data_IF_085352820704
#
_entry.id   IF_085352820704
#
_cell.length_a   1.000
_cell.length_b   1.000
_cell.length_c   1.000
_cell.angle_alpha   90.00
_cell.angle_beta   90.00
_cell.angle_gamma   90.00
#
_symmetry.space_group_name_H-M   'P 1'
#
loop_
_entity.id
_entity.type
_entity.pdbx_description
1 polymer ?
#
# COMPACT_ATOMS: atom_id res chain seq x y z
N UNK A 1 -5.53 -2.67 18.32
CA UNK A 1 -6.37 -2.71 17.59
C UNK A 1 -5.78 -1.79 16.35
N UNK A 2 -5.68 -2.68 15.44
CA UNK A 2 -5.18 -1.43 13.94
C UNK A 2 -5.93 -0.37 13.42
N UNK A 3 -4.96 0.43 13.18
CA UNK A 3 -6.12 1.57 12.34
C UNK A 3 -5.94 1.74 11.21
N UNK A 4 -6.74 1.75 10.43
CA UNK A 4 -6.81 1.72 8.59
C UNK A 4 -6.72 3.12 8.29
N UNK A 5 -6.10 3.34 6.69
CA UNK A 5 -6.50 4.81 6.08
C UNK A 5 -7.97 4.70 5.41
N UNK A 6 -8.42 5.26 5.08
CA UNK A 6 -9.52 5.67 4.36
C UNK A 6 -9.63 6.22 3.28
N UNK A 7 -9.90 6.11 2.34
CA UNK A 7 -9.55 6.87 0.85
C UNK A 7 -9.43 8.22 0.80
N UNK A 8 -9.88 8.83 1.60
CA UNK A 8 -9.40 10.20 1.76
C UNK A 8 -8.13 10.89 1.45
N UNK A 9 -7.56 9.90 2.82
CA UNK A 9 -6.13 10.03 2.75
C UNK A 9 -4.99 9.25 2.00
N UNK A 10 -5.42 8.42 1.23
CA UNK A 10 -4.91 7.77 0.08
C UNK A 10 -5.17 8.55 -1.21
N UNK A 11 -5.90 9.25 -1.00
CA UNK A 11 -5.47 10.27 -2.43
C UNK A 11 -5.12 11.32 -2.04
N UNK A 12 -5.05 12.34 -0.73
CA UNK A 12 -4.50 12.78 0.21
C UNK A 12 -2.68 12.52 -0.51
N UNK A 13 -2.57 11.32 -0.36
CA UNK A 13 -1.11 11.15 -0.58
C UNK A 13 -0.69 10.78 -1.73
N UNK A 14 -1.93 10.41 -3.14
CA UNK A 14 -1.61 10.60 -4.42
C UNK A 14 -1.17 12.09 -4.51
N UNK A 15 -2.22 12.73 -4.46
CA UNK A 15 -1.83 13.96 -4.87
C UNK A 15 -0.71 14.67 -4.44
N UNK A 16 -0.41 14.44 -3.12
CA UNK A 16 1.34 15.20 -2.83
C UNK A 16 1.94 14.39 -3.32
N UNK A 17 1.87 13.06 -4.09
CA UNK A 17 2.80 12.35 -4.69
C UNK A 17 3.18 13.18 -6.10
N UNK A 18 2.11 13.44 -6.58
CA UNK A 18 2.02 14.09 -7.92
C UNK A 18 2.78 15.38 -7.92
N UNK A 19 1.85 15.81 -6.84
CA UNK A 19 2.71 17.83 -6.34
C UNK A 19 4.23 17.73 -6.44
N UNK A 20 4.65 16.57 -6.28
CA UNK A 20 5.94 16.90 -5.65
C UNK A 20 7.03 16.23 -7.09
N UNK A 21 6.31 15.01 -7.29
CA UNK A 21 6.99 14.62 -8.45
C UNK A 21 6.60 14.68 -10.15
N UNK A 22 5.51 15.26 -10.38
CA UNK A 22 4.78 15.36 -11.46
C UNK A 22 4.09 14.01 -11.87
N UNK A 23 3.40 14.14 -13.10
CA UNK A 23 2.42 13.21 -13.42
C UNK A 23 1.03 13.95 -13.72
N UNK A 24 -0.09 12.95 -13.94
CA UNK A 24 -1.24 13.27 -13.78
C UNK A 24 -2.50 13.11 -12.51
N UNK A 25 -3.10 14.15 -12.38
CA UNK A 25 -4.14 13.80 -11.24
C UNK A 25 -5.28 12.96 -11.68
N UNK A 26 -5.98 12.38 -10.55
CA UNK A 26 -7.19 11.73 -10.69
C UNK A 26 -7.17 10.50 -10.81
N UNK A 27 -8.19 9.90 -10.22
CA UNK A 27 -8.30 8.34 -10.37
C UNK A 27 -8.81 7.96 -11.81
N UNK A 28 -8.39 6.82 -11.93
CA UNK A 28 -9.02 6.34 -13.42
C UNK A 28 -9.89 5.13 -12.96
N UNK A 29 -10.64 4.23 -11.76
CA UNK A 29 -10.74 2.99 -11.40
C UNK A 29 -11.40 3.28 -9.89
N UNK A 30 -12.78 3.96 -9.21
CA UNK A 30 -12.74 4.14 -8.29
C UNK A 30 -13.12 3.17 -7.65
N UNK A 31 -13.67 1.87 -8.29
CA UNK A 31 -14.04 0.74 -7.61
C UNK A 31 -12.73 0.13 -7.09
N UNK A 32 -11.56 -0.02 -7.97
CA UNK A 32 -10.62 -0.74 -7.50
C UNK A 32 -9.16 -0.02 -6.34
N UNK A 33 -9.79 1.32 -6.14
CA UNK A 33 -9.37 2.14 -5.15
C UNK A 33 -9.72 1.92 -3.80
N UNK A 34 -11.55 2.01 -3.71
CA UNK A 34 -12.07 1.64 -3.06
C UNK A 34 -12.02 0.36 -2.48
N UNK A 35 -11.53 -0.58 -3.14
CA UNK A 35 -11.81 -2.63 -3.06
C UNK A 35 -10.04 -2.20 -1.85
N UNK A 36 -8.93 -1.65 -2.94
CA UNK A 36 -8.09 -1.75 -2.23
C UNK A 36 -7.53 -1.04 -0.81
N UNK A 37 -8.24 -0.41 -0.74
CA UNK A 37 -8.52 1.08 0.67
C UNK A 37 -9.14 -0.38 1.34
N UNK A 38 -10.17 -0.92 1.43
CA UNK A 38 -10.70 -1.91 2.29
C UNK A 38 -10.24 -2.83 2.69
N UNK A 39 -9.65 -3.62 2.17
CA UNK A 39 -9.07 -4.78 1.45
C UNK A 39 -8.23 -5.36 2.98
N UNK A 40 -7.11 -3.81 4.01
CA UNK A 40 -6.57 -4.30 5.06
C UNK A 40 -7.71 -4.98 6.11
N UNK A 41 -8.89 -4.19 6.16
CA UNK A 41 -9.62 -4.44 7.50
C UNK A 41 -10.42 -5.68 7.07
N UNK A 42 -10.55 -7.00 5.91
CA UNK A 42 -11.53 -7.59 5.81
C UNK A 42 -11.62 -8.57 6.47
N UNK A 43 -12.59 -9.53 6.66
CA UNK A 43 -12.94 -10.06 7.39
C UNK A 43 -13.70 -11.66 7.35
N UNK A 44 -12.53 -12.51 7.96
CA UNK A 44 -13.59 -13.88 8.07
C UNK A 44 -13.78 -14.71 9.17
N UNK A 45 -15.16 -14.89 9.38
CA UNK A 45 -15.61 -15.45 10.63
C UNK A 45 -15.56 -14.48 11.99
N UNK A 46 -15.55 -13.65 11.98
CA UNK A 46 -15.27 -12.44 13.03
C UNK A 46 -13.86 -12.12 13.10
N UNK A 47 -12.74 -12.62 12.52
CA UNK A 47 -11.88 -11.88 12.90
C UNK A 47 -10.63 -11.41 11.17
N UNK A 48 -10.01 -10.95 11.39
CA UNK A 48 -9.60 -10.13 10.48
C UNK A 48 -8.47 -11.32 9.13
N UNK A 49 -9.07 -11.15 8.32
CA UNK A 49 -8.40 -11.73 7.30
C UNK A 49 -6.59 -11.97 7.49
N UNK A 50 -6.05 -10.92 7.60
CA UNK A 50 -4.84 -10.50 7.70
C UNK A 50 -4.15 -10.72 8.98
N UNK A 51 -3.63 -11.35 9.45
CA UNK A 51 -3.08 -11.87 10.92
C UNK A 51 -1.96 -10.21 11.45
N UNK A 52 -1.54 -9.89 11.14
CA UNK A 52 -0.74 -8.36 11.42
C UNK A 52 -0.64 -7.69 10.47
N UNK A 53 0.06 -5.95 10.99
CA UNK A 53 0.00 -5.27 10.08
C UNK A 53 0.86 -5.12 9.42
N UNK A 54 1.72 -5.89 9.48
CA UNK A 54 2.91 -6.70 8.45
C UNK A 54 1.84 -6.76 6.80
N UNK A 55 0.68 -7.79 6.85
CA UNK A 55 0.09 -8.48 6.29
C UNK A 55 -0.88 -7.25 5.77
N UNK A 56 -1.33 -6.98 6.67
CA UNK A 56 -2.65 -5.90 6.32
C UNK A 56 -1.85 -4.69 5.55
N UNK A 57 -1.09 -4.15 6.07
CA UNK A 57 -0.18 -3.23 4.48
C UNK A 57 0.19 -3.65 3.43
N UNK A 58 1.04 -4.88 3.50
CA UNK A 58 1.38 -5.63 1.93
C UNK A 58 -0.14 -5.82 1.34
N UNK A 59 -1.58 -6.19 1.87
CA UNK A 59 -2.68 -6.19 1.58
C UNK A 59 -2.79 -4.34 0.31
N UNK A 60 -3.11 -3.67 1.13
CA UNK A 60 -3.36 -2.06 0.65
C UNK A 60 -2.34 -2.12 -0.08
N UNK A 61 -1.01 -2.33 -0.30
CA UNK A 61 0.16 -1.96 -1.27
C UNK A 61 -0.12 -2.94 -2.56
N UNK A 62 -0.19 -3.64 -2.15
CA UNK A 62 -0.40 -5.25 -3.48
C UNK A 62 -2.12 -4.43 -3.89
N UNK A 63 -2.78 -4.39 -3.42
CA UNK A 63 -3.94 -3.79 -4.05
C UNK A 63 -3.86 -2.65 -4.80
N UNK A 64 -3.31 -1.63 -4.28
CA UNK A 64 -3.00 -0.33 -5.18
C UNK A 64 -1.96 -0.45 -6.24
N UNK A 65 -1.08 -1.17 -6.30
CA UNK A 65 0.09 -1.55 -6.90
C UNK A 65 -0.41 -2.27 -8.39
N UNK A 66 -1.41 -3.19 -8.04
CA UNK A 66 -2.10 -4.13 -8.77
C UNK A 66 -3.05 -3.99 -9.55
N UNK A 67 -3.83 -2.65 -9.18
CA UNK A 67 -4.48 -2.83 -9.71
C UNK A 67 -4.79 -1.21 -10.58
N UNK A 68 -3.93 -0.70 -10.46
CA UNK A 68 -3.30 0.78 -10.76
C UNK A 68 -4.76 1.82 -10.64
N UNK A 69 -5.19 2.48 -9.30
CA UNK A 69 -6.35 2.85 -9.55
C UNK A 69 -6.65 4.29 -10.14
N UNK A 70 -5.40 4.75 -10.24
CA UNK A 70 -4.75 6.22 -10.54
C UNK A 70 -4.22 6.27 -11.85
N UNK A 71 -4.34 7.89 -12.53
CA UNK A 71 -4.12 7.81 -13.87
C UNK A 71 -2.67 7.90 -14.10
N UNK A 72 -1.93 8.32 -12.75
CA UNK A 72 -0.59 7.88 -12.84
C UNK A 72 -0.04 8.07 -11.50
N UNK A 73 1.40 7.83 -11.29
CA UNK A 73 1.87 7.76 -9.39
C UNK A 73 1.43 6.47 -8.50
N UNK A 74 0.74 5.20 -9.04
CA UNK A 74 0.35 4.52 -8.89
C UNK A 74 1.28 3.59 -8.04
N UNK A 75 2.78 3.36 -8.25
CA UNK A 75 4.10 2.87 -7.79
C UNK A 75 4.13 3.87 -6.62
N UNK A 76 4.15 5.26 -6.88
CA UNK A 76 4.52 5.88 -5.59
C UNK A 76 3.70 6.15 -4.91
N UNK A 77 2.53 6.72 -4.44
CA UNK A 77 1.05 5.93 -3.93
C UNK A 77 1.01 4.64 -3.29
N UNK A 78 1.64 4.18 -3.92
CA UNK A 78 1.06 1.83 -3.42
C UNK A 78 2.21 2.15 -2.27
N UNK A 79 3.36 2.32 -2.97
CA UNK A 79 4.61 2.71 -1.82
C UNK A 79 4.03 3.37 -0.47
N UNK A 80 4.35 4.48 -0.57
CA UNK A 80 3.68 5.39 0.24
C UNK A 80 2.37 5.19 1.11
N UNK A 81 1.35 4.56 0.68
CA UNK A 81 0.34 4.16 1.57
C UNK A 81 0.66 3.47 2.55
N UNK A 82 1.87 2.13 1.88
CA UNK A 82 2.38 0.87 2.49
C UNK A 82 2.86 1.26 3.88
N UNK A 83 3.85 2.12 3.51
CA UNK A 83 4.44 2.53 4.46
C UNK A 83 3.97 3.45 5.61
N UNK A 84 2.76 4.56 5.52
CA UNK A 84 2.26 4.98 6.34
C UNK A 84 1.07 4.06 7.08
N UNK A 85 0.64 3.45 5.90
CA UNK A 85 -0.35 2.28 7.33
C UNK A 85 0.87 1.92 8.03
N UNK A 86 1.60 1.40 8.15
CA UNK A 86 2.68 0.93 9.04
C UNK A 86 3.25 2.15 10.36
N UNK A 87 3.49 3.05 9.40
CA UNK A 87 3.50 3.89 10.64
C UNK A 87 2.65 4.32 11.92
N UNK A 88 0.93 4.59 11.35
CA UNK A 88 0.03 5.01 11.74
C UNK A 88 -0.21 3.91 13.12
N UNK A 89 0.48 2.41 13.17
CA UNK A 89 0.21 1.16 13.67
C UNK A 89 1.38 1.20 14.53
N UNK A 90 2.46 1.99 14.77
CA UNK A 90 3.43 2.46 15.31
C UNK A 90 4.94 1.25 14.71
N UNK A 91 4.81 1.05 13.52
CA UNK A 91 6.04 0.27 12.73
C UNK A 91 6.64 1.65 12.07
N UNK A 92 7.70 1.99 12.68
CA UNK A 92 8.90 2.64 11.64
C UNK A 92 10.00 2.24 10.99
N UNK A 93 9.37 1.77 9.71
CA UNK A 93 10.49 0.88 8.91
C UNK A 93 11.41 1.45 8.53
N UNK A 94 13.11 0.90 8.62
CA UNK A 94 13.95 1.24 8.04
C UNK A 94 13.80 0.43 6.50
N UNK A 95 14.19 1.10 5.50
CA UNK A 95 13.72 0.53 4.30
C UNK A 95 15.02 0.96 3.38
N UNK A 96 15.76 0.07 2.88
CA UNK A 96 16.58 0.15 1.98
C UNK A 96 16.33 0.72 0.47
N UNK A 97 17.05 1.89 0.32
CA UNK A 97 15.93 2.64 -0.97
C UNK A 97 15.83 1.65 -2.25
N UNK A 98 17.16 1.05 -2.33
CA UNK A 98 17.47 0.11 -3.84
C UNK A 98 16.10 -0.62 -3.46
N UNK A 99 16.37 -1.89 -2.42
CA UNK A 99 15.05 -3.14 -2.01
C UNK A 99 14.02 -2.25 -1.99
N UNK A 100 13.33 -1.12 -1.68
CA UNK A 100 12.19 -0.45 -1.78
C UNK A 100 11.96 -0.22 -3.19
N UNK A 101 12.54 0.18 -4.27
CA UNK A 101 11.72 0.32 -5.32
C UNK A 101 12.03 -1.43 -6.20
N UNK A 102 13.04 -1.96 -6.00
CA UNK A 102 12.85 -3.24 -6.41
C UNK A 102 11.18 -3.69 -6.20
N UNK A 103 11.39 -3.79 -4.47
CA UNK A 103 10.13 -4.51 -4.24
C UNK A 103 8.66 -3.94 -4.76
N UNK A 104 8.50 -2.65 -4.74
CA UNK A 104 7.15 -1.83 -5.19
C UNK A 104 7.37 -2.43 -6.99
N UNK A 105 8.26 -2.09 -7.50
CA UNK A 105 8.44 -2.48 -8.91
C UNK A 105 7.78 -3.77 -9.39
N UNK A 106 8.37 -5.06 -8.37
CA UNK A 106 8.27 -6.25 -8.41
C UNK A 106 6.69 -7.10 -8.30
N UNK A 107 6.07 -5.99 -6.68
CA UNK A 107 4.95 -5.97 -6.63
C UNK A 107 4.08 -5.83 -7.96
N UNK A 108 4.13 -4.62 -8.70
CA UNK A 108 3.23 -3.90 -9.47
C UNK A 108 3.78 -4.75 -10.92
N UNK A 109 4.34 -4.96 -11.42
CA UNK A 109 5.08 -5.90 -12.38
C UNK A 109 4.26 -7.93 -12.30
N UNK A 110 3.74 -7.81 -10.90
CA UNK A 110 2.97 -9.24 -10.69
C UNK A 110 4.42 -10.71 -10.12
N UNK A 111 5.14 -10.30 -10.12
CA UNK A 111 6.89 -11.23 -9.97
C UNK A 111 6.75 -11.47 -8.50
N UNK A 112 6.36 -10.55 -7.96
CA UNK A 112 6.24 -10.39 -5.99
C UNK A 112 4.86 -10.62 -5.29
N UNK A 113 4.69 -11.88 -4.80
CA UNK A 113 3.59 -12.15 -4.17
C UNK A 113 3.25 -11.12 -3.25
N UNK A 114 1.94 -10.83 -2.27
CA UNK A 114 1.15 -10.23 -1.32
C UNK A 114 1.96 -11.08 -0.44
N UNK A 115 1.93 -12.19 -0.03
CA UNK A 115 2.38 -12.99 0.92
C UNK A 115 4.20 -12.45 1.41
N UNK A 116 5.02 -12.28 0.13
CA UNK A 116 6.38 -12.03 -0.16
C UNK A 116 6.73 -10.79 0.09
N UNK A 117 5.34 -9.83 -0.34
CA UNK A 117 5.74 -8.29 0.49
C UNK A 117 5.25 -8.10 1.37
N UNK A 118 4.42 -9.11 2.25
CA UNK A 118 4.66 -8.54 3.74
C UNK A 118 6.07 -9.00 4.16
N UNK A 119 6.50 -10.24 3.53
CA UNK A 119 7.79 -10.48 4.63
C UNK A 119 8.80 -9.10 4.47
N UNK A 120 8.85 -8.76 3.21
CA UNK A 120 9.85 -7.66 2.94
C UNK A 120 9.45 -6.37 4.19
N UNK A 121 8.80 -6.41 4.26
CA UNK A 121 7.80 -5.43 5.15
C UNK A 121 8.51 -5.69 6.27
N UNK A 122 8.49 -7.16 7.05
CA UNK A 122 8.85 -7.31 8.53
C UNK A 122 10.11 -7.20 8.59
N UNK A 123 10.96 -7.80 7.12
CA UNK A 123 12.27 -7.58 7.77
C UNK A 123 12.66 -6.09 7.54
N UNK A 124 12.05 -5.57 7.13
CA UNK A 124 12.25 -3.88 7.06
C UNK A 124 11.80 -3.21 8.44
N UNK A 125 10.84 -3.73 9.50
CA UNK A 125 10.51 -3.18 10.63
C UNK A 125 10.99 -3.51 11.72
N UNK A 126 11.30 -2.85 13.29
CA UNK A 126 11.74 -3.07 13.80
C UNK A 126 12.67 -4.95 14.56
#
# INVERSE_FOLDING_TARGET
MPRFLGVQLVLAIHDDQIRLYGGAYGVRDWAALDSSVHQPAATFRGAYLYGDVFAMAAALGHGLLTSHPFRDGNKRTGGMAMLTFLAINGVTAKVPETAYYETVRATATGTLTREQLAESLRRWGP
#
